data_IF_382630641205
#
_entry.id   IF_382630641205
#
_cell.length_a   1.000
_cell.length_b   1.000
_cell.length_c   1.000
_cell.angle_alpha   90.00
_cell.angle_beta   90.00
_cell.angle_gamma   90.00
#
_symmetry.space_group_name_H-M   'P 1'
#
loop_
_entity.id
_entity.type
_entity.pdbx_description
1 polymer ?
#
# COMPACT_ATOMS: atom_id res chain seq x y z
N UNK A 1 -8.45 3.48 4.12
CA UNK A 1 -9.27 3.90 4.50
C UNK A 1 -9.91 5.19 4.71
N UNK A 2 -11.83 5.29 5.39
CA UNK A 2 -12.27 6.29 5.52
C UNK A 2 -10.97 7.03 6.86
N UNK A 3 -10.31 8.49 6.64
CA UNK A 3 -9.43 9.02 6.95
C UNK A 3 -8.17 8.39 6.99
N UNK A 4 -8.03 7.83 5.41
CA UNK A 4 -6.63 7.75 5.19
C UNK A 4 -5.92 8.13 4.15
N UNK A 5 -4.57 8.32 4.32
CA UNK A 5 -3.83 8.90 2.77
C UNK A 5 -3.78 8.42 1.72
N UNK A 6 -3.99 9.34 0.62
CA UNK A 6 -3.86 8.92 -0.73
C UNK A 6 -2.63 8.74 -1.12
N UNK A 7 -2.27 7.84 -1.51
CA UNK A 7 -0.74 7.21 -1.30
C UNK A 7 -0.31 7.47 -3.47
N UNK A 8 -1.81 7.35 -3.97
CA UNK A 8 -1.92 7.36 -5.71
C UNK A 8 -2.83 7.19 -6.25
N UNK A 9 -2.63 6.31 -7.64
CA UNK A 9 -3.35 6.25 -8.28
C UNK A 9 -3.24 4.60 -9.14
N UNK A 10 -4.16 4.04 -9.41
CA UNK A 10 -3.65 2.81 -9.88
C UNK A 10 -4.60 2.41 -11.60
N UNK A 11 -3.96 2.52 -11.80
CA UNK A 11 -3.88 1.99 -13.37
C UNK A 11 -4.55 0.46 -13.64
N UNK A 12 -5.82 0.19 -14.23
CA UNK A 12 -5.94 -0.90 -14.53
C UNK A 12 -4.84 -1.52 -15.92
N UNK A 13 -4.08 -2.00 -15.73
CA UNK A 13 -3.64 -2.65 -16.81
C UNK A 13 -4.26 -3.52 -17.72
N UNK A 14 -3.57 -4.19 -18.89
CA UNK A 14 -3.78 -5.26 -19.67
C UNK A 14 -3.68 -6.41 -18.59
N UNK A 15 -2.52 -6.75 -17.90
CA UNK A 15 -1.82 -7.37 -17.46
C UNK A 15 -2.90 -8.35 -15.94
N UNK A 16 -2.74 -9.37 -15.85
CA UNK A 16 -3.89 -10.32 -15.10
C UNK A 16 -3.08 -9.81 -13.54
N UNK A 17 -2.03 -9.60 -13.08
CA UNK A 17 -1.48 -9.05 -12.05
C UNK A 17 -0.08 -7.81 -12.34
N UNK A 18 0.01 -7.25 -11.29
CA UNK A 18 0.28 -5.89 -11.30
C UNK A 18 1.13 -5.59 -9.54
N UNK A 19 2.35 -4.82 -9.63
CA UNK A 19 3.40 -4.93 -8.41
C UNK A 19 3.32 -3.42 -8.30
N UNK A 20 2.77 -2.80 -7.55
CA UNK A 20 3.00 -1.31 -6.72
C UNK A 20 3.78 -1.13 -5.70
N UNK A 21 4.60 -0.10 -6.05
CA UNK A 21 5.06 0.69 -4.68
C UNK A 21 4.43 1.77 -3.96
N UNK A 22 4.18 1.95 -3.14
CA UNK A 22 3.77 3.04 -2.21
C UNK A 22 4.26 3.52 -1.19
N UNK A 23 5.26 4.20 -1.06
CA UNK A 23 5.93 4.82 0.17
C UNK A 23 4.52 4.86 1.46
N UNK A 24 4.92 4.76 2.62
CA UNK A 24 4.19 4.55 4.30
C UNK A 24 4.20 6.13 4.56
N UNK A 25 3.51 7.00 4.57
CA UNK A 25 2.73 8.24 4.86
C UNK A 25 3.62 8.22 6.17
N UNK A 26 4.28 9.38 6.82
CA UNK A 26 5.04 9.81 7.99
C UNK A 26 3.71 9.64 9.45
N UNK A 27 2.64 9.82 8.95
CA UNK A 27 1.29 9.94 9.99
C UNK A 27 1.51 8.21 10.41
N UNK A 28 1.88 6.93 9.74
CA UNK A 28 1.56 6.02 10.06
C UNK A 28 2.48 5.04 10.21
N UNK A 29 3.82 6.21 10.71
CA UNK A 29 5.05 5.68 10.82
C UNK A 29 4.89 4.90 12.76
N UNK A 30 5.48 3.84 13.17
CA UNK A 30 4.74 3.48 14.23
C UNK A 30 3.54 2.60 14.39
N UNK A 31 2.77 2.92 13.38
CA UNK A 31 1.54 2.08 13.76
C UNK A 31 1.80 0.44 13.55
N UNK A 32 1.11 -0.19 14.65
CA UNK A 32 1.61 -2.02 14.19
C UNK A 32 0.89 -2.41 13.14
N UNK A 33 -0.12 -2.02 12.29
CA UNK A 33 -0.60 -2.65 10.98
C UNK A 33 -1.44 -1.00 9.99
N UNK A 34 -1.19 -1.52 8.81
CA UNK A 34 -1.96 -0.27 7.79
C UNK A 34 -2.74 -1.23 6.82
N UNK A 35 -4.15 -0.66 6.00
CA UNK A 35 -4.48 -1.31 5.09
C UNK A 35 -4.17 -0.30 3.99
N UNK A 36 -4.04 -1.09 3.13
CA UNK A 36 -3.93 -0.64 1.33
C UNK A 36 -5.64 -0.65 1.36
N UNK A 37 -6.41 0.71 0.80
CA UNK A 37 -7.71 0.20 0.27
C UNK A 37 -7.59 0.52 -0.75
N UNK A 38 -7.58 0.02 -1.96
CA UNK A 38 -7.99 0.32 -3.88
C UNK A 38 -9.64 0.64 -3.45
N UNK A 39 -10.02 1.64 -4.10
CA UNK A 39 -11.40 2.33 -4.16
C UNK A 39 -11.48 3.11 -5.90
N UNK A 40 -12.76 2.60 -6.40
CA UNK A 40 -12.70 3.47 -7.77
C UNK A 40 -13.34 4.30 -7.90
N UNK A 41 -13.62 5.67 -8.89
CA UNK A 41 -13.70 6.86 -8.33
C UNK A 41 -15.23 7.28 -8.89
N UNK A 42 -16.46 6.50 -8.56
CA UNK A 42 -17.38 6.85 -9.40
C UNK A 42 -18.46 6.59 -8.28
N UNK A 43 -19.78 7.25 -8.23
CA UNK A 43 -20.45 7.60 -7.07
C UNK A 43 -21.07 6.31 -6.12
N UNK A 44 -20.79 5.38 -6.71
CA UNK A 44 -20.99 3.96 -6.20
C UNK A 44 -19.45 2.91 -5.97
N UNK A 45 -18.69 3.54 -5.33
CA UNK A 45 -17.48 3.25 -5.32
C UNK A 45 -17.12 1.70 -4.66
N UNK A 46 -16.46 0.28 -5.84
CA UNK A 46 -16.04 -0.58 -5.33
C UNK A 46 -15.05 -0.78 -4.76
N UNK A 47 -14.43 -1.35 -3.37
CA UNK A 47 -13.67 -0.76 -3.18
C UNK A 47 -13.02 -2.56 -2.76
N UNK A 48 -11.38 -3.08 -2.45
CA UNK A 48 -10.68 -4.14 -2.10
C UNK A 48 -9.84 -3.43 -1.44
N UNK A 49 -9.19 -4.19 0.07
CA UNK A 49 -8.74 -3.57 1.16
C UNK A 49 -7.94 -5.06 1.34
N UNK A 50 -6.50 -4.99 1.76
CA UNK A 50 -6.17 -6.17 2.85
C UNK A 50 -5.37 -5.36 3.90
N UNK A 51 -4.82 -6.31 5.00
CA UNK A 51 -4.31 -5.56 5.95
C UNK A 51 -2.59 -5.88 6.46
N UNK A 52 -1.75 -5.38 6.87
CA UNK A 52 -0.87 -5.57 6.46
C UNK A 52 0.07 -5.06 7.45
N UNK A 53 1.05 -5.97 8.26
CA UNK A 53 2.14 -5.30 9.00
C UNK A 53 2.58 -4.52 8.69
N UNK A 54 3.11 -3.43 9.53
CA UNK A 54 3.49 -2.31 9.49
C UNK A 54 5.38 -2.33 9.91
N UNK A 55 5.76 -3.64 9.86
CA UNK A 55 7.13 -4.11 10.41
C UNK A 55 8.56 -4.23 8.74
N UNK A 56 9.45 -2.96 9.41
CA UNK A 56 10.39 -2.86 8.73
C UNK A 56 11.25 -4.25 8.60
N UNK A 57 10.89 -4.90 7.00
CA UNK A 57 12.04 -6.16 6.98
C UNK A 57 13.29 -5.56 6.70
N UNK A 58 14.48 -5.85 7.80
CA UNK A 58 15.47 -5.60 7.26
C UNK A 58 16.12 -6.33 6.19
N UNK A 59 16.94 -5.37 5.07
CA UNK A 59 16.95 -5.75 4.35
C UNK A 59 18.49 -6.38 4.27
N UNK A 60 18.93 -7.21 4.22
CA UNK A 60 20.37 -7.99 4.74
C UNK A 60 20.89 -7.58 4.37
N UNK A 61 22.32 -6.68 5.12
CA UNK A 61 23.15 -5.75 4.25
C UNK A 61 24.30 -7.11 4.07
N UNK A 62 24.20 -7.28 2.82
CA UNK A 62 25.63 -8.03 1.95
C UNK A 62 26.80 -7.96 2.15
N UNK A 63 26.97 -7.97 3.35
CA UNK A 63 28.96 -8.00 3.53
C UNK A 63 28.91 -8.59 2.61
N UNK A 64 30.00 -8.34 1.42
CA UNK A 64 30.86 -8.89 0.31
C UNK A 64 32.39 -9.01 1.42
N UNK A 65 32.68 -10.31 1.37
CA UNK A 65 34.02 -10.40 1.57
C UNK A 65 35.16 -9.58 0.59
#
# INVERSE_FOLDING_TARGET
GIGGYSVGTIASGSDSSAEYNFPIPAELHGSYRISIRAQTGHAYPYYAYNWFYNNTTSATVKYCP
#
